data_IF_712931040364
#
_entry.id   IF_712931040364
#
_cell.length_a   1.000
_cell.length_b   1.000
_cell.length_c   1.000
_cell.angle_alpha   90.00
_cell.angle_beta   90.00
_cell.angle_gamma   90.00
#
_symmetry.space_group_name_H-M   'P 1'
#
loop_
_entity.id
_entity.type
_entity.pdbx_description
1 polymer ?
#
# COMPACT_ATOMS: atom_id res chain seq x y z
N UNK A 1 13.62 2.60 -3.02
CA UNK A 1 13.58 1.46 -2.65
C UNK A 1 13.98 0.31 -2.68
N UNK A 2 14.52 -0.45 -2.75
CA UNK A 2 14.74 -1.89 -3.29
C UNK A 2 14.54 -2.70 -1.95
N UNK A 3 13.65 -3.84 -2.22
CA UNK A 3 12.95 -4.90 -1.70
C UNK A 3 13.14 -6.40 -2.55
N UNK A 4 13.85 -7.12 -1.45
CA UNK A 4 14.24 -8.67 -2.00
C UNK A 4 13.77 -9.71 -0.98
N UNK A 5 13.40 -10.47 -1.59
CA UNK A 5 12.43 -11.95 -0.95
C UNK A 5 13.38 -13.18 -1.50
N UNK A 6 14.12 -14.01 -0.62
CA UNK A 6 15.09 -14.80 -0.48
C UNK A 6 14.64 -15.93 0.08
N UNK A 7 13.33 -16.97 -0.65
CA UNK A 7 12.92 -17.72 -0.33
C UNK A 7 12.21 -17.55 1.10
N UNK A 8 10.87 -16.47 0.84
CA UNK A 8 10.47 -16.14 1.97
C UNK A 8 9.19 -17.16 1.95
N UNK A 9 8.77 -17.32 3.13
CA UNK A 9 7.30 -18.29 3.63
C UNK A 9 6.84 -17.60 4.69
N UNK A 10 5.66 -17.39 5.05
CA UNK A 10 4.85 -16.61 5.70
C UNK A 10 4.35 -17.91 6.47
N UNK A 11 4.11 -17.76 7.84
CA UNK A 11 3.24 -18.91 8.63
C UNK A 11 1.98 -18.20 9.17
N UNK A 12 1.23 -19.11 9.33
CA UNK A 12 1.17 -20.48 8.17
C UNK A 12 0.39 -20.09 7.19
N UNK A 13 0.89 -20.86 6.07
CA UNK A 13 0.95 -20.70 4.60
C UNK A 13 0.37 -22.05 4.14
N UNK A 14 -0.59 -22.44 3.43
CA UNK A 14 -1.01 -23.84 3.06
C UNK A 14 0.26 -24.13 1.69
N UNK A 15 0.55 -25.56 1.45
CA UNK A 15 1.44 -25.72 0.63
C UNK A 15 1.53 -25.25 -0.70
N UNK A 16 -0.04 -25.92 -1.40
CA UNK A 16 -0.89 -25.64 -2.59
C UNK A 16 -0.46 -23.80 -2.81
N UNK A 17 -0.64 -23.11 -1.98
CA UNK A 17 -0.31 -21.53 -2.40
C UNK A 17 0.76 -21.16 -2.32
N UNK A 18 2.23 -21.62 -1.69
CA UNK A 18 3.38 -21.64 -1.75
C UNK A 18 3.85 -22.12 -3.17
N UNK A 19 3.53 -23.42 -3.71
CA UNK A 19 3.67 -24.14 -4.75
C UNK A 19 3.35 -23.51 -6.15
N UNK A 20 2.29 -22.39 -6.11
CA UNK A 20 1.19 -22.02 -7.78
C UNK A 20 1.54 -20.32 -7.18
N UNK A 21 2.71 -20.35 -6.02
CA UNK A 21 3.03 -18.58 -6.08
C UNK A 21 4.01 -17.72 -6.97
N UNK A 22 4.25 -17.20 -7.71
CA UNK A 22 5.03 -16.35 -8.20
C UNK A 22 6.42 -15.72 -7.03
N UNK A 23 5.71 -15.89 -5.90
CA UNK A 23 6.51 -14.89 -4.82
C UNK A 23 6.50 -15.65 -3.93
N UNK A 24 6.03 -16.73 -3.26
CA UNK A 24 6.59 -17.52 -2.26
C UNK A 24 7.68 -18.14 -2.45
N UNK A 25 8.59 -18.46 -1.68
CA UNK A 25 10.00 -19.25 -1.63
C UNK A 25 10.54 -19.32 -2.83
N UNK A 26 10.66 -18.11 -3.41
CA UNK A 26 11.01 -18.06 -4.78
C UNK A 26 12.45 -16.51 -4.15
N UNK A 27 13.43 -16.24 -5.11
CA UNK A 27 13.64 -15.18 -5.45
C UNK A 27 13.28 -14.03 -6.48
N UNK A 28 12.90 -13.51 -5.49
CA UNK A 28 11.94 -11.93 -5.76
C UNK A 28 12.90 -10.95 -5.46
N UNK A 29 13.00 -9.56 -6.46
CA UNK A 29 13.92 -8.54 -6.60
C UNK A 29 12.21 -7.11 -6.84
N UNK A 30 11.87 -6.52 -6.15
CA UNK A 30 11.22 -5.47 -6.08
C UNK A 30 12.34 -4.19 -6.42
N UNK A 31 12.03 -3.61 -7.38
CA UNK A 31 13.02 -3.28 -8.31
C UNK A 31 12.64 -1.16 -7.53
N UNK A 32 13.66 -0.55 -7.25
CA UNK A 32 13.43 0.64 -7.09
C UNK A 32 12.94 1.34 -8.24
N UNK A 33 11.95 2.61 -8.04
CA UNK A 33 10.80 3.25 -9.16
C UNK A 33 10.72 2.13 -10.70
N UNK A 34 9.61 0.99 -9.91
CA UNK A 34 9.02 -0.01 -10.38
C UNK A 34 7.98 0.20 -9.66
N UNK A 35 6.79 0.07 -10.79
CA UNK A 35 5.06 -0.64 -10.26
C UNK A 35 5.05 -2.30 -10.65
N UNK A 36 4.76 -2.65 -9.67
CA UNK A 36 4.00 -3.87 -9.57
C UNK A 36 2.91 -4.39 -8.95
N UNK A 37 2.02 -4.90 -10.58
CA UNK A 37 1.02 -5.72 -9.41
C UNK A 37 1.18 -7.00 -8.73
N UNK A 38 0.21 -7.31 -7.58
CA UNK A 38 0.52 -9.07 -7.26
C UNK A 38 -1.21 -8.74 -6.98
N UNK A 39 -1.26 -10.13 -8.33
CA UNK A 39 -3.02 -10.60 -8.23
C UNK A 39 -2.86 -12.06 -7.43
N UNK A 40 -4.80 -12.54 -7.08
CA UNK A 40 -4.45 -13.51 -6.20
C UNK A 40 -6.04 -13.64 -6.40
N UNK A 41 -6.40 -14.93 -5.91
CA UNK A 41 -7.24 -15.05 -5.17
C UNK A 41 -7.58 -14.48 -3.72
N UNK A 42 -8.74 -14.57 -3.10
CA UNK A 42 -8.98 -14.22 -1.79
C UNK A 42 -8.37 -15.78 -0.54
N UNK A 43 -7.76 -14.91 0.15
CA UNK A 43 -6.77 -15.94 0.97
C UNK A 43 -5.60 -16.79 0.56
N UNK A 44 -5.20 -16.18 -0.46
CA UNK A 44 -3.42 -16.67 -1.49
C UNK A 44 -2.57 -16.07 -0.94
N UNK A 45 -2.87 -14.94 0.41
CA UNK A 45 -1.45 -14.10 1.10
C UNK A 45 -1.05 -12.97 0.58
N UNK A 46 -2.02 -11.93 -0.30
CA UNK A 46 -2.03 -10.87 -0.59
C UNK A 46 -1.78 -9.77 0.22
N UNK A 47 -2.51 -9.59 1.22
CA UNK A 47 -2.24 -8.75 2.32
C UNK A 47 -1.17 -9.57 3.73
N UNK A 48 -1.08 -10.70 3.77
CA UNK A 48 0.51 -11.20 4.38
C UNK A 48 1.31 -10.79 3.91
N UNK A 49 1.88 -10.59 2.58
CA UNK A 49 2.62 -9.89 1.69
C UNK A 49 2.84 -8.37 1.88
N UNK A 50 1.72 -7.74 1.62
CA UNK A 50 2.43 -6.48 2.03
C UNK A 50 2.35 -6.18 3.82
N UNK A 51 1.65 -7.00 4.50
CA UNK A 51 2.24 -6.60 5.93
C UNK A 51 3.63 -7.46 6.01
N UNK A 52 4.12 -8.19 5.59
CA UNK A 52 5.35 -8.67 5.79
C UNK A 52 6.16 -7.18 5.74
N UNK A 53 5.87 -6.88 3.98
CA UNK A 53 6.99 -5.82 3.23
C UNK A 53 6.68 -4.51 4.29
N UNK A 54 5.96 -4.24 5.00
CA UNK A 54 5.39 -3.03 6.17
C UNK A 54 6.08 -3.42 7.20
N UNK A 55 6.33 -4.06 7.74
CA UNK A 55 6.90 -4.90 8.91
C UNK A 55 6.45 -4.96 9.96
N UNK A 56 4.94 -5.24 9.81
CA UNK A 56 4.18 -5.76 11.07
C UNK A 56 4.10 -6.76 11.00
N UNK A 57 3.73 -7.70 10.20
CA UNK A 57 4.03 -8.97 10.18
C UNK A 57 5.69 -9.75 9.80
N UNK A 58 5.97 -10.75 11.08
CA UNK A 58 7.46 -11.20 11.35
C UNK A 58 7.62 -12.79 11.52
N UNK A 59 6.25 -13.42 10.99
CA UNK A 59 6.52 -15.06 11.15
C UNK A 59 6.22 -15.38 9.66
N UNK A 60 7.47 -15.51 9.33
CA UNK A 60 8.08 -15.79 8.23
C UNK A 60 9.66 -16.92 8.21
N UNK A 61 9.51 -17.62 7.36
CA UNK A 61 11.06 -18.38 7.05
C UNK A 61 11.80 -17.70 6.06
N UNK A 62 12.97 -17.75 5.25
CA UNK A 62 13.89 -17.26 4.54
C UNK A 62 14.58 -15.95 5.05
N UNK A 63 14.95 -15.07 4.03
CA UNK A 63 15.40 -13.63 4.09
C UNK A 63 14.52 -12.84 3.32
N UNK A 64 14.09 -11.93 4.04
CA UNK A 64 13.70 -10.16 3.11
C UNK A 64 14.54 -9.30 3.82
N UNK A 65 14.67 -8.60 2.63
CA UNK A 65 15.96 -7.76 2.73
C UNK A 65 15.27 -6.17 2.42
N UNK A 66 15.80 -5.01 2.52
CA UNK A 66 15.09 -3.11 2.26
C UNK A 66 16.42 -2.95 2.29
N UNK A 67 16.74 -2.42 0.92
CA UNK A 67 17.90 -1.98 0.86
C UNK A 67 19.46 -2.61 0.97
N UNK A 68 19.62 -3.77 0.93
CA UNK A 68 20.56 -5.05 1.27
C UNK A 68 20.69 -5.13 2.91
N UNK A 69 19.80 -4.66 3.77
CA UNK A 69 19.88 -5.02 4.91
C UNK A 69 18.76 -5.86 5.50
N UNK A 70 18.95 -6.85 6.22
CA UNK A 70 17.97 -8.35 6.10
C UNK A 70 16.91 -7.40 7.19
N UNK A 71 15.50 -7.73 7.11
CA UNK A 71 14.51 -7.28 8.05
C UNK A 71 14.45 -7.54 9.31
N UNK A 72 15.36 -8.88 9.92
CA UNK A 72 14.96 -9.11 10.80
C UNK A 72 16.61 -8.37 11.79
N UNK A 73 17.18 -7.81 11.23
CA UNK A 73 18.20 -7.02 12.12
C UNK A 73 17.81 -5.96 12.12
N UNK A 74 16.57 -5.52 11.67
CA UNK A 74 16.14 -3.91 11.74
C UNK A 74 15.80 -3.83 13.27
N UNK A 75 16.34 -2.65 13.89
CA UNK A 75 15.37 -2.33 15.46
C UNK A 75 14.02 -2.03 15.17
N UNK A 76 13.60 -1.68 16.60
CA UNK A 76 12.20 -1.19 16.48
C UNK A 76 12.45 0.09 16.08
N UNK A 77 13.52 1.25 16.33
CA UNK A 77 13.44 2.22 15.72
C UNK A 77 13.69 2.51 14.06
N UNK A 78 14.73 1.55 13.83
CA UNK A 78 14.60 1.06 12.61
C UNK A 78 13.38 1.02 11.50
N UNK A 79 12.55 0.59 12.13
CA UNK A 79 11.02 0.22 11.37
C UNK A 79 10.38 1.36 12.02
N UNK A 80 10.48 2.35 12.74
CA UNK A 80 9.54 3.36 13.31
C UNK A 80 10.20 4.18 12.22
N UNK A 81 11.06 4.62 12.02
CA UNK A 81 11.76 5.64 10.85
C UNK A 81 11.45 5.26 9.43
N UNK A 82 11.56 4.25 8.89
CA UNK A 82 11.09 3.51 7.86
C UNK A 82 9.87 3.71 7.51
N UNK A 83 8.96 3.58 8.36
CA UNK A 83 7.34 3.72 8.15
C UNK A 83 6.97 4.93 7.83
N UNK A 84 8.00 6.02 9.23
CA UNK A 84 7.39 7.34 9.11
C UNK A 84 7.78 8.26 7.99
N UNK A 85 8.84 7.56 7.06
CA UNK A 85 9.60 8.27 6.06
C UNK A 85 9.62 7.68 4.85
N UNK A 86 9.50 6.32 4.79
CA UNK A 86 10.16 5.66 3.50
C UNK A 86 8.46 4.70 2.81
N UNK A 87 8.08 4.36 3.79
CA UNK A 87 7.13 3.53 3.15
C UNK A 87 5.73 3.48 3.89
N UNK A 88 4.64 3.95 2.52
CA UNK A 88 3.34 4.16 3.02
C UNK A 88 2.48 2.82 2.41
N UNK A 89 1.70 2.42 3.12
CA UNK A 89 0.62 1.63 3.09
C UNK A 89 -0.69 2.09 3.12
N UNK A 90 -2.16 1.66 2.05
CA UNK A 90 -3.20 1.21 2.38
C UNK A 90 -3.32 0.25 2.69
N UNK A 91 -4.37 0.01 3.59
CA UNK A 91 -4.47 -1.51 3.96
C UNK A 91 -5.84 -2.21 3.85
N UNK A 92 -6.50 -3.35 3.55
CA UNK A 92 -7.58 -3.56 2.60
C UNK A 92 -8.71 -3.31 3.62
N UNK A 93 -8.59 -3.43 5.30
CA UNK A 93 -9.41 -2.78 6.57
C UNK A 93 -9.58 -1.38 6.29
N UNK A 94 -8.63 -0.58 5.77
CA UNK A 94 -8.63 0.72 5.78
C UNK A 94 -8.41 1.58 6.93
N UNK A 95 -8.34 1.29 7.92
CA UNK A 95 -7.63 1.26 9.84
C UNK A 95 -7.80 2.73 9.54
N UNK A 96 -8.92 3.26 9.53
CA UNK A 96 -9.51 4.65 9.87
C UNK A 96 -10.33 4.71 11.45
N UNK A 97 -10.04 5.52 12.21
CA UNK A 97 -10.61 5.85 13.26
C UNK A 97 -11.85 6.22 13.17
N UNK A 98 -13.22 5.38 13.33
CA UNK A 98 -14.46 5.48 13.08
C UNK A 98 -15.22 7.31 13.74
N UNK A 99 -14.46 7.30 14.66
CA UNK A 99 -15.28 8.63 15.32
C UNK A 99 -14.22 9.80 15.09
N UNK A 100 -13.25 10.29 14.29
CA UNK A 100 -12.69 10.89 13.96
C UNK A 100 -13.27 11.36 12.63
N UNK A 101 -13.67 12.75 11.96
CA UNK A 101 -13.74 13.08 11.29
C UNK A 101 -12.44 12.46 9.94
N UNK A 102 -12.55 13.11 8.45
CA UNK A 102 -12.20 12.52 7.61
C UNK A 102 -10.51 13.30 7.61
N UNK A 103 -10.95 14.43 7.57
CA UNK A 103 -9.65 15.42 7.89
C UNK A 103 -8.55 15.33 9.41
N UNK A 104 -9.02 14.49 10.19
CA UNK A 104 -8.57 14.59 11.40
C UNK A 104 -7.89 13.00 10.95
N UNK A 105 -8.54 12.20 10.75
CA UNK A 105 -8.04 11.11 9.89
C UNK A 105 -6.62 10.83 9.28
N UNK A 106 -6.91 11.97 8.23
CA UNK A 106 -5.50 12.43 7.31
C UNK A 106 -4.41 13.03 8.21
N UNK A 107 -5.22 13.85 8.57
CA UNK A 107 -3.75 14.69 9.47
C UNK A 107 -3.46 13.96 11.22
N UNK A 108 -3.85 12.79 10.94
CA UNK A 108 -3.06 11.89 12.10
C UNK A 108 -1.38 11.49 11.98
N UNK A 109 -0.75 12.03 10.33
CA UNK A 109 0.20 11.81 9.54
C UNK A 109 1.42 12.36 10.29
N UNK A 110 2.22 12.16 11.23
CA UNK A 110 3.21 13.47 11.65
C UNK A 110 3.97 14.06 10.65
N UNK A 111 4.33 13.38 9.84
CA UNK A 111 4.99 14.16 8.85
C UNK A 111 4.43 14.27 7.09
N UNK A 112 4.35 15.36 6.76
CA UNK A 112 3.86 15.38 5.56
C UNK A 112 4.44 15.09 4.24
N UNK A 113 4.57 14.82 2.79
CA UNK A 113 4.92 14.91 1.70
C UNK A 113 5.13 16.07 1.10
N UNK A 114 6.02 16.62 1.20
CA UNK A 114 6.27 17.66 0.55
C UNK A 114 6.12 17.86 -1.21
N UNK A 115 6.27 16.96 -1.55
CA UNK A 115 5.82 16.72 -3.40
C UNK A 115 4.27 16.34 -3.24
N UNK A 116 3.39 16.20 -2.76
CA UNK A 116 2.03 15.82 -2.48
C UNK A 116 1.55 17.01 -2.95
N UNK A 117 0.45 17.31 -3.48
CA UNK A 117 -0.80 18.61 -3.29
C UNK A 117 -1.28 18.46 -1.90
N UNK A 118 -2.14 19.78 -1.54
CA UNK A 118 -2.68 19.57 -0.33
C UNK A 118 -3.27 18.75 0.22
N UNK A 119 -4.00 18.59 1.24
CA UNK A 119 -5.10 17.65 1.29
C UNK A 119 -6.47 17.95 0.80
N UNK A 120 -6.95 19.40 0.78
CA UNK A 120 -8.07 19.90 -0.14
C UNK A 120 -8.20 19.36 -1.63
N UNK A 121 -7.45 19.77 -1.73
CA UNK A 121 -6.60 19.44 -3.76
C UNK A 121 -6.83 17.50 -3.95
N UNK A 122 -6.57 17.16 -3.81
CA UNK A 122 -6.26 15.27 -3.27
C UNK A 122 -8.22 14.94 -2.88
N UNK A 123 -8.57 15.85 -1.94
CA UNK A 123 -10.20 15.72 -1.54
C UNK A 123 -10.76 15.97 -2.52
N UNK A 124 -10.80 16.81 -3.40
CA UNK A 124 -11.34 17.50 -4.49
C UNK A 124 -11.07 16.77 -5.74
N UNK A 125 -9.96 16.14 -6.34
CA UNK A 125 -9.41 15.38 -6.95
C UNK A 125 -10.69 14.16 -7.46
N UNK A 126 -10.68 13.43 -5.68
CA UNK A 126 -11.47 12.35 -4.94
C UNK A 126 -12.91 12.72 -4.82
N UNK A 127 -13.77 13.65 -4.96
CA UNK A 127 -14.97 13.54 -4.79
C UNK A 127 -15.28 13.80 -3.35
N UNK A 128 -14.28 13.86 -2.45
CA UNK A 128 -14.29 14.01 -1.29
C UNK A 128 -14.56 14.82 -0.52
N UNK A 129 -14.18 16.19 -0.74
CA UNK A 129 -14.35 17.69 0.02
C UNK A 129 -15.22 17.75 0.75
N UNK A 130 -16.26 17.64 0.42
CA UNK A 130 -17.88 17.98 1.31
C UNK A 130 -17.91 16.99 2.29
N UNK A 131 -17.09 15.86 2.43
CA UNK A 131 -16.90 15.12 3.91
C UNK A 131 -15.67 15.67 4.56
N UNK A 132 -14.95 16.37 4.39
CA UNK A 132 -14.41 16.31 5.25
C UNK A 132 -13.84 16.51 6.87
N UNK A 133 -14.90 16.78 6.88
CA UNK A 133 -15.35 17.59 8.39
C UNK A 133 -16.70 16.87 8.52
N UNK A 134 -16.87 15.37 8.22
CA UNK A 134 -17.81 14.39 8.56
C UNK A 134 -17.09 13.23 9.38
N UNK A 135 -17.58 13.01 10.31
CA UNK A 135 -17.10 11.15 11.20
C UNK A 135 -17.38 10.33 10.45
N UNK A 136 -16.14 9.74 10.38
CA UNK A 136 -15.72 8.42 9.16
C UNK A 136 -16.89 7.72 9.18
N UNK A 137 -17.45 7.41 10.67
CA UNK A 137 -18.62 6.32 10.71
C UNK A 137 -19.83 6.48 9.61
N UNK A 138 -20.18 7.94 9.50
CA UNK A 138 -21.35 8.22 8.54
C UNK A 138 -20.84 7.92 6.87
N UNK A 139 -19.47 7.74 6.82
CA UNK A 139 -18.92 7.67 5.31
C UNK A 139 -19.40 6.34 4.71
N UNK A 140 -20.09 6.41 3.34
CA UNK A 140 -19.63 4.75 2.28
C UNK A 140 -18.58 4.03 2.84
N UNK A 141 -18.94 3.06 2.67
CA UNK A 141 -17.20 2.35 2.19
C UNK A 141 -16.00 2.92 0.89
N UNK A 142 -16.83 3.26 0.03
CA UNK A 142 -15.91 4.09 -1.45
C UNK A 142 -15.57 5.43 -0.74
N UNK A 143 -16.29 6.02 0.00
CA UNK A 143 -16.02 7.70 0.85
C UNK A 143 -14.90 7.13 1.59
N UNK A 144 -14.97 6.63 2.43
CA UNK A 144 -13.81 5.60 3.50
C UNK A 144 -12.38 5.60 2.71
N UNK A 145 -12.81 4.47 2.12
CA UNK A 145 -11.17 3.70 0.90
C UNK A 145 -10.74 5.21 0.55
N UNK A 146 -11.33 6.52 0.02
CA UNK A 146 -10.76 7.46 -0.45
C UNK A 146 -10.21 8.17 0.13
N UNK A 147 -10.98 8.34 1.57
CA UNK A 147 -10.03 9.03 3.03
C UNK A 147 -9.06 8.45 3.63
N UNK A 148 -8.68 7.01 3.00
CA UNK A 148 -7.90 6.25 3.49
C UNK A 148 -6.62 6.33 1.99
N UNK A 149 -7.14 6.50 0.89
CA UNK A 149 -6.27 6.69 -0.14
C UNK A 149 -5.66 8.03 0.72
N UNK A 150 -5.96 8.95 0.50
CA UNK A 150 -5.11 10.39 0.86
C UNK A 150 -4.45 10.26 1.68
N UNK A 151 -4.73 10.04 2.82
CA UNK A 151 -4.16 9.53 4.18
C UNK A 151 -2.86 8.64 3.86
N UNK A 152 -2.76 7.95 2.60
CA UNK A 152 -1.99 7.04 2.61
C UNK A 152 -0.84 8.12 1.61
N UNK A 153 -1.47 8.79 0.46
CA UNK A 153 -0.31 9.35 -0.20
C UNK A 153 0.14 11.08 -0.13
N UNK A 154 -0.82 11.77 1.38
CA UNK A 154 0.04 12.56 1.97
C UNK A 154 1.00 12.33 3.10
N UNK A 155 1.34 11.04 3.05
CA UNK A 155 2.68 10.76 3.62
C UNK A 155 3.82 10.82 2.96
N UNK A 156 4.91 11.02 3.26
CA UNK A 156 6.34 10.75 2.45
C UNK A 156 6.60 9.20 1.98
N UNK A 157 7.26 8.85 0.75
CA UNK A 157 7.03 7.81 0.52
C UNK A 157 8.15 7.29 -0.29
N UNK A 158 8.47 6.27 -0.65
CA UNK A 158 9.56 5.72 -1.64
C UNK A 158 8.94 4.64 -1.92
N UNK A 159 7.81 3.67 -1.16
CA UNK A 159 7.32 2.76 -1.77
C UNK A 159 6.26 2.82 -1.17
N UNK A 160 4.98 3.00 -2.02
CA UNK A 160 3.65 2.90 -1.94
C UNK A 160 3.07 1.86 -1.76
N UNK A 161 2.22 0.72 -0.66
CA UNK A 161 1.67 -0.16 -0.73
C UNK A 161 0.55 -0.17 -0.23
N UNK A 162 -0.52 -0.92 -1.78
CA UNK A 162 -1.67 -0.54 -1.55
C UNK A 162 -2.75 -1.74 -2.37
N UNK A 163 -3.48 -2.02 -0.65
CA UNK A 163 -4.43 -3.29 -0.83
C UNK A 163 -5.68 -3.34 -1.30
N UNK A 164 -6.00 -4.06 -2.20
CA UNK A 164 -7.05 -3.47 -2.78
C UNK A 164 -8.01 -2.16 -3.06
N UNK A 165 -7.40 -0.96 -3.66
CA UNK A 165 -7.43 0.03 -3.09
C UNK A 165 -8.58 0.51 -4.02
N UNK A 166 -9.25 -0.12 -4.75
CA UNK A 166 -10.28 -0.13 -5.81
C UNK A 166 -11.44 -0.46 -5.73
N UNK A 167 -11.68 -1.74 -4.78
CA UNK A 167 -12.60 -2.84 -4.61
C UNK A 167 -14.13 -2.15 -4.18
N UNK A 168 -14.18 -1.15 -4.30
CA UNK A 168 -15.27 -0.24 -4.15
C UNK A 168 -15.55 0.96 -4.28
N UNK A 169 -14.60 0.98 -5.51
CA UNK A 169 -14.62 2.50 -6.18
C UNK A 169 -15.18 2.11 -7.52
N UNK A 170 -16.09 3.02 -8.38
CA UNK A 170 -16.54 3.18 -9.62
C UNK A 170 -15.63 3.45 -10.36
N UNK A 171 -15.84 3.01 -11.43
CA UNK A 171 -14.62 3.56 -13.18
C UNK A 171 -14.41 4.84 -12.95
N UNK A 172 -15.59 5.66 -12.87
CA UNK A 172 -14.51 7.66 -12.66
C UNK A 172 -13.69 7.51 -11.58
N UNK A 173 -14.18 7.08 -10.45
CA UNK A 173 -13.36 7.45 -9.21
C UNK A 173 -11.95 6.17 -9.34
N UNK A 174 -12.03 4.94 -9.56
CA UNK A 174 -11.00 4.57 -9.99
C UNK A 174 -9.86 4.83 -11.03
N UNK A 175 -10.70 6.15 -12.08
CA UNK A 175 -9.62 6.60 -12.86
C UNK A 175 -8.80 7.93 -12.22
N UNK A 176 -9.83 8.45 -11.36
CA UNK A 176 -9.43 9.47 -10.66
C UNK A 176 -8.12 9.12 -9.46
N UNK A 177 -8.26 8.09 -8.52
CA UNK A 177 -7.94 7.72 -8.25
C UNK A 177 -6.40 6.83 -8.44
N UNK A 178 -6.24 6.23 -9.68
CA UNK A 178 -5.36 5.94 -10.67
C UNK A 178 -4.37 6.74 -10.96
N UNK A 179 -5.10 8.00 -11.52
CA UNK A 179 -4.13 9.23 -11.86
C UNK A 179 -3.41 9.81 -10.61
N UNK A 180 -3.75 10.33 -9.84
CA UNK A 180 -3.22 10.84 -8.39
C UNK A 180 -2.28 9.74 -7.97
N UNK A 181 -2.24 8.48 -7.49
CA UNK A 181 -1.46 7.28 -7.40
C UNK A 181 -0.09 7.57 -8.74
N UNK A 182 -0.53 7.70 -9.96
CA UNK A 182 0.28 7.66 -10.80
C UNK A 182 1.47 8.91 -10.82
N UNK A 183 0.47 10.12 -10.40
CA UNK A 183 1.48 11.39 -10.40
C UNK A 183 2.07 11.15 -9.28
N UNK A 184 1.98 10.97 -7.95
CA UNK A 184 2.71 10.97 -7.17
C UNK A 184 3.83 10.30 -6.89
N UNK A 185 3.62 8.62 -7.73
CA UNK A 185 5.07 7.90 -7.98
C UNK A 185 5.96 8.57 -8.97
N UNK A 186 5.33 9.21 -10.02
CA UNK A 186 6.89 9.73 -10.64
C UNK A 186 7.08 11.15 -9.52
N UNK A 187 6.39 12.28 -9.03
CA UNK A 187 6.78 13.04 -8.60
C UNK A 187 7.84 12.22 -7.39
N UNK A 188 7.48 11.16 -6.40
CA UNK A 188 8.24 11.15 -5.73
C UNK A 188 9.73 9.81 -5.98
N UNK A 189 9.43 9.69 -7.60
CA UNK A 189 10.68 8.62 -7.88
C UNK A 189 10.26 7.46 -7.06
N UNK A 190 9.06 6.93 -6.57
CA UNK A 190 8.85 5.80 -5.73
C UNK A 190 8.45 5.04 -6.89
N UNK A 191 8.67 3.60 -5.81
CA UNK A 191 7.95 2.19 -6.51
C UNK A 191 6.77 2.10 -5.78
N UNK A 192 5.59 1.34 -6.60
CA UNK A 192 4.27 0.87 -6.21
C UNK A 192 4.56 -0.91 -6.08
N UNK A 193 3.47 -1.13 -4.86
CA UNK A 193 3.03 -2.88 -4.72
C UNK A 193 2.06 -2.68 -4.84
N UNK A 194 0.97 -2.79 -5.44
CA UNK A 194 -0.33 -2.96 -5.56
C UNK A 194 -0.63 -4.54 -5.66
N UNK A 195 -1.60 -4.57 -4.53
CA UNK A 195 -2.73 -6.00 -4.49
C UNK A 195 -3.87 -5.91 -5.27
N UNK A 196 -4.08 -6.79 -5.95
CA UNK A 196 -5.50 -6.95 -6.61
C UNK A 196 -6.21 -8.27 -6.51
N UNK A 197 -8.03 -8.13 -6.38
CA UNK A 197 -8.49 -9.68 -6.88
C UNK A 197 -9.26 -10.01 -7.92
N UNK A 198 -8.64 -8.97 -9.07
CA UNK A 198 -8.67 -9.59 -10.54
C UNK A 198 -9.60 -7.98 -11.81
N UNK A 199 -9.77 -6.78 -11.12
CA UNK A 199 -9.69 -5.84 -11.97
C UNK A 199 -8.34 -5.06 -12.28
N UNK A 200 -7.65 -4.77 -12.77
CA UNK A 200 -6.30 -4.43 -13.48
C UNK A 200 -6.62 -2.72 -13.69
N UNK A 201 -6.40 -1.90 -12.73
CA UNK A 201 -6.39 -0.56 -12.68
C UNK A 201 -5.34 0.21 -14.13
N UNK A 202 -5.96 1.39 -14.26
CA UNK A 202 -5.28 2.08 -15.48
C UNK A 202 -3.89 2.71 -14.62
N UNK A 203 -3.22 1.66 -14.58
CA UNK A 203 -2.10 1.77 -13.79
C UNK A 203 -0.63 0.92 -14.70
N UNK A 204 0.28 1.69 -15.23
CA UNK A 204 0.89 0.25 -16.49
C UNK A 204 1.85 0.01 -14.97
N UNK A 205 2.37 -1.56 -15.11
CA UNK A 205 3.06 -1.86 -14.40
C UNK A 205 4.06 -2.46 -15.20
N UNK A 206 5.16 -2.45 -14.48
CA UNK A 206 6.56 -2.89 -14.75
C UNK A 206 6.57 -4.51 -15.06
N UNK A 207 6.03 -5.04 -13.92
CA UNK A 207 6.17 -6.58 -12.96
C UNK A 207 4.61 -6.95 -13.06
N UNK A 208 4.19 -7.93 -12.99
CA UNK A 208 3.01 -8.63 -12.58
C UNK A 208 3.65 -10.31 -11.91
N UNK A 209 2.89 -10.98 -10.32
CA UNK A 209 3.12 -11.40 -10.22
C UNK A 209 1.69 -12.26 -9.69
N UNK A 210 1.52 -13.39 -9.79
CA UNK A 210 0.99 -14.50 -9.18
C UNK A 210 1.15 -15.00 -7.61
N UNK A 211 -0.21 -14.89 -6.94
CA UNK A 211 0.06 -15.59 -5.27
C UNK A 211 -0.63 -16.83 -5.81
#
# INVERSE_FOLDING_TARGET
>A
MRIELNHVVPYPLPKEVIQSSDVWDTKLCFKPNSASLVSAQSGMGKSTLLHLLYGVRKDFSGILSIDGKDSSTLSREDWINIRKTSISILFQDLRLFPHLTALENINLIPVANPNAPVVEEMADQLGISSFLHQSVNTLSHGQRQRVALVRALVKPFQLLLLDEPFSHLDDVNQSKASSLIKGLIKINGASLILSTLGSVPEIPFDQTYSL
#
